data_IF_133820023585
#
_entry.id   IF_133820023585
#
_cell.length_a   1.000
_cell.length_b   1.000
_cell.length_c   1.000
_cell.angle_alpha   90.00
_cell.angle_beta   90.00
_cell.angle_gamma   90.00
#
_symmetry.space_group_name_H-M   'P 1'
#
loop_
_entity.id
_entity.type
_entity.pdbx_description
1 polymer ?
#
# COMPACT_ATOMS: atom_id res chain seq x y z
N UNK A 1 -13.08 22.23 -9.80
CA UNK A 1 -12.89 22.17 -8.62
C UNK A 1 -14.33 22.29 -8.38
N UNK A 2 -13.89 20.93 -7.39
CA UNK A 2 -14.58 20.20 -6.23
C UNK A 2 -13.81 20.24 -4.68
N UNK A 3 -14.46 21.81 -4.48
CA UNK A 3 -13.33 22.04 -3.02
C UNK A 3 -14.84 21.51 -2.12
N UNK A 4 -14.95 20.20 -1.26
CA UNK A 4 -16.23 20.13 -0.36
C UNK A 4 -16.80 19.27 -0.35
N UNK A 5 -15.91 17.55 -0.64
CA UNK A 5 -16.57 16.67 0.10
C UNK A 5 -14.68 15.63 0.61
N UNK A 6 -13.98 16.47 0.74
CA UNK A 6 -12.75 15.66 1.35
C UNK A 6 -12.55 16.17 2.50
N UNK A 7 -13.04 17.08 3.38
CA UNK A 7 -13.13 17.12 4.74
C UNK A 7 -14.07 16.53 5.65
N UNK A 8 -15.34 16.09 4.88
CA UNK A 8 -16.04 15.33 5.71
C UNK A 8 -16.40 13.84 6.23
N UNK A 9 -15.08 13.15 5.04
CA UNK A 9 -14.45 12.01 4.86
C UNK A 9 -13.23 11.43 5.35
N UNK A 10 -12.80 12.67 6.27
CA UNK A 10 -11.47 11.84 6.59
C UNK A 10 -11.49 11.01 7.91
N UNK A 11 -11.51 9.60 7.33
CA UNK A 11 -11.67 8.71 8.22
C UNK A 11 -10.28 8.13 8.80
N UNK A 12 -9.26 8.65 8.50
CA UNK A 12 -8.30 8.53 8.84
C UNK A 12 -7.32 9.73 9.11
N UNK A 13 -6.35 10.16 10.33
CA UNK A 13 -5.30 10.47 10.57
C UNK A 13 -4.18 9.78 10.87
N UNK A 14 -3.05 9.86 10.21
CA UNK A 14 -1.34 9.82 10.63
C UNK A 14 -0.95 10.78 11.23
N UNK A 15 -0.36 10.60 12.58
CA UNK A 15 0.81 11.50 13.32
C UNK A 15 2.19 10.59 12.91
N UNK A 16 3.37 11.48 12.18
CA UNK A 16 4.22 11.30 12.40
C UNK A 16 5.18 12.13 13.35
N UNK A 17 5.66 11.81 14.13
CA UNK A 17 6.62 12.73 15.45
C UNK A 17 8.35 12.10 15.13
N UNK A 18 9.13 12.85 15.59
CA UNK A 18 10.59 12.78 15.60
C UNK A 18 11.02 13.82 17.13
N UNK A 19 11.76 13.01 17.98
CA UNK A 19 13.04 14.14 18.28
C UNK A 19 14.23 14.85 18.01
N UNK A 20 14.17 16.05 18.36
CA UNK A 20 15.50 16.50 17.84
C UNK A 20 15.63 17.55 19.10
N UNK A 21 17.05 17.19 19.57
CA UNK A 21 17.88 17.91 20.84
C UNK A 21 19.13 18.65 20.51
N UNK A 22 19.91 19.79 20.90
CA UNK A 22 20.58 20.38 20.10
C UNK A 22 22.00 19.45 20.87
N UNK A 23 22.71 19.31 20.20
CA UNK A 23 24.00 17.86 19.93
C UNK A 23 24.08 16.61 20.26
N UNK A 24 22.17 16.27 19.71
CA UNK A 24 22.06 14.85 19.66
C UNK A 24 21.63 14.40 18.32
N UNK A 25 21.76 13.19 17.83
CA UNK A 25 21.09 13.00 16.66
C UNK A 25 19.68 12.50 16.84
N UNK A 26 18.93 13.24 15.56
CA UNK A 26 17.46 13.10 15.78
C UNK A 26 16.82 11.47 16.18
N UNK A 27 15.90 11.66 17.00
CA UNK A 27 15.55 10.05 17.12
C UNK A 27 15.09 9.32 15.44
N UNK A 28 14.46 8.37 15.57
CA UNK A 28 14.06 7.45 14.77
C UNK A 28 12.64 8.34 14.63
N UNK A 29 11.83 8.39 13.65
CA UNK A 29 10.83 8.71 12.85
C UNK A 29 8.97 7.77 13.23
N UNK A 30 8.21 7.87 14.65
CA UNK A 30 7.59 7.42 14.81
C UNK A 30 5.98 7.62 14.29
N UNK A 31 5.47 6.75 13.57
CA UNK A 31 4.23 6.67 12.85
C UNK A 31 3.18 5.65 13.28
N UNK A 32 2.14 6.66 13.85
CA UNK A 32 0.88 6.06 14.47
C UNK A 32 -0.37 6.29 13.38
N UNK A 33 -1.32 5.46 12.80
CA UNK A 33 -2.56 5.88 12.09
C UNK A 33 -3.95 5.63 13.19
N UNK A 34 -4.53 6.50 12.85
CA UNK A 34 -5.90 6.80 13.80
C UNK A 34 -6.81 6.58 13.12
N UNK A 35 -8.46 5.30 13.14
CA UNK A 35 -8.90 4.95 12.01
C UNK A 35 -10.14 5.98 12.79
N UNK A 36 -11.47 7.04 12.30
CA UNK A 36 -12.40 7.11 13.23
C UNK A 36 -13.67 6.56 12.62
N UNK A 37 -13.61 5.48 11.73
CA UNK A 37 -14.96 5.08 11.38
C UNK A 37 -15.40 3.89 12.10
N UNK A 38 -16.36 3.48 12.80
CA UNK A 38 -17.07 2.97 13.07
C UNK A 38 -17.71 1.65 12.41
N UNK A 39 -17.62 2.11 11.38
CA UNK A 39 -18.33 1.32 10.48
C UNK A 39 -17.67 -0.04 10.42
N UNK A 40 -18.68 -1.52 10.79
CA UNK A 40 -18.29 -3.17 10.93
C UNK A 40 -17.77 -3.00 9.70
N UNK A 41 -16.25 -3.23 9.43
CA UNK A 41 -15.61 -3.51 7.90
C UNK A 41 -15.29 -4.84 8.32
N UNK A 42 -16.09 -5.37 7.57
CA UNK A 42 -15.52 -6.98 7.95
C UNK A 42 -14.06 -7.24 7.11
N UNK A 43 -13.49 -6.27 6.57
CA UNK A 43 -12.03 -6.23 6.12
C UNK A 43 -11.16 -5.74 6.59
N UNK A 44 -9.92 -6.04 6.96
CA UNK A 44 -9.01 -5.58 6.97
C UNK A 44 -8.59 -4.18 6.54
N UNK A 45 -7.69 -3.24 7.24
CA UNK A 45 -7.53 -2.11 6.55
C UNK A 45 -5.75 -2.03 6.56
N UNK A 46 -5.40 -1.54 5.60
CA UNK A 46 -3.93 -1.33 5.45
C UNK A 46 -3.55 0.14 5.38
N UNK A 47 -3.04 1.03 6.27
CA UNK A 47 -2.43 2.37 6.22
C UNK A 47 -1.08 2.34 5.68
N UNK A 48 -1.04 2.85 4.88
CA UNK A 48 0.25 3.79 4.43
C UNK A 48 0.66 4.77 4.69
N UNK A 49 1.64 4.94 4.67
CA UNK A 49 2.36 6.91 5.30
C UNK A 49 3.78 6.37 4.40
N UNK A 50 4.10 7.67 3.78
CA UNK A 50 4.65 7.95 2.61
C UNK A 50 5.30 9.30 2.76
N UNK A 51 6.42 10.08 1.72
CA UNK A 51 6.43 11.10 1.96
C UNK A 51 5.88 11.43 1.21
N UNK A 52 4.87 12.83 1.18
CA UNK A 52 4.31 13.61 -0.19
C UNK A 52 5.38 13.36 -1.67
N UNK A 53 6.67 13.77 -1.48
CA UNK A 53 7.32 14.36 -2.14
C UNK A 53 7.48 12.96 -3.44
N UNK A 54 7.92 11.88 -2.45
CA UNK A 54 7.95 10.45 -3.34
C UNK A 54 6.85 9.80 -3.93
N UNK A 55 5.72 10.48 -3.43
CA UNK A 55 4.43 10.28 -4.88
C UNK A 55 4.55 11.23 -5.65
N UNK A 56 4.62 12.49 -4.99
CA UNK A 56 3.79 13.20 -5.84
C UNK A 56 4.31 14.83 -6.79
N UNK A 57 6.24 14.95 -6.14
CA UNK A 57 6.68 15.65 -7.06
C UNK A 57 7.26 14.89 -8.25
N UNK A 58 7.22 16.24 -8.85
CA UNK A 58 7.38 16.15 -10.76
C UNK A 58 8.66 15.11 -10.58
N UNK A 59 9.74 15.37 -10.26
CA UNK A 59 11.23 15.09 -10.47
C UNK A 59 11.20 13.53 -9.92
N UNK A 60 10.96 13.28 -8.56
CA UNK A 60 11.03 12.09 -7.84
C UNK A 60 9.89 11.19 -7.35
N UNK A 61 8.38 11.82 -7.55
CA UNK A 61 7.55 11.34 -7.08
C UNK A 61 7.05 9.87 -7.82
N UNK A 62 6.96 8.87 -7.37
CA UNK A 62 6.80 7.54 -8.38
C UNK A 62 5.05 7.55 -8.69
N UNK A 63 4.51 8.45 -8.07
CA UNK A 63 2.95 8.18 -8.82
C UNK A 63 2.62 9.04 -9.87
N UNK A 64 3.40 9.91 -10.44
CA UNK A 64 3.46 10.75 -11.21
C UNK A 64 3.48 10.72 -12.79
N UNK A 65 3.36 11.62 -13.89
CA UNK A 65 4.00 11.23 -14.98
C UNK A 65 4.98 11.85 -14.84
N UNK A 66 5.77 12.91 -14.27
CA UNK A 66 6.97 13.56 -14.84
C UNK A 66 6.88 14.57 -16.20
N UNK A 67 8.04 14.96 -16.14
CA UNK A 67 8.43 16.00 -16.98
C UNK A 67 8.19 15.75 -18.53
N UNK A 68 8.88 14.25 -18.94
CA UNK A 68 9.23 13.51 -19.49
C UNK A 68 8.94 12.24 -19.90
N UNK A 69 7.15 12.17 -20.55
CA UNK A 69 6.63 11.68 -21.12
C UNK A 69 5.44 11.04 -22.39
N UNK A 70 5.63 9.74 -22.50
CA UNK A 70 5.08 9.52 -23.87
C UNK A 70 3.37 9.76 -23.68
N UNK A 71 2.90 11.07 -24.36
CA UNK A 71 1.25 11.84 -24.34
C UNK A 71 0.23 10.47 -24.40
N UNK A 72 0.73 9.07 -25.02
CA UNK A 72 -0.57 8.46 -25.25
C UNK A 72 0.17 7.02 -23.89
N UNK A 73 -1.14 6.75 -23.82
CA UNK A 73 -1.65 5.51 -23.09
C UNK A 73 -0.34 4.13 -23.50
N UNK A 74 0.36 3.41 -22.55
CA UNK A 74 0.60 3.11 -21.26
C UNK A 74 1.11 4.97 -20.47
N UNK A 75 1.53 5.95 -21.32
CA UNK A 75 2.54 7.01 -20.54
C UNK A 75 3.88 6.16 -20.78
N UNK A 76 4.35 5.74 -21.58
CA UNK A 76 5.58 5.38 -21.41
C UNK A 76 6.78 6.48 -21.48
N UNK A 77 7.76 6.49 -19.93
CA UNK A 77 8.56 7.26 -20.07
C UNK A 77 8.66 7.99 -18.37
N UNK A 78 7.17 8.14 -17.90
CA UNK A 78 6.38 8.65 -17.00
C UNK A 78 7.10 7.83 -15.48
N UNK A 79 6.93 8.61 -14.36
CA UNK A 79 7.93 8.47 -13.39
C UNK A 79 7.64 6.92 -12.88
N UNK A 80 5.88 6.44 -12.83
CA UNK A 80 5.69 5.12 -12.68
C UNK A 80 6.10 4.32 -13.34
N UNK A 81 7.03 4.43 -14.40
CA UNK A 81 7.77 3.40 -14.77
C UNK A 81 8.84 2.94 -14.39
N UNK A 82 9.44 3.78 -13.88
CA UNK A 82 11.04 3.55 -13.31
C UNK A 82 10.55 2.18 -12.21
N UNK A 83 11.36 1.95 -11.32
CA UNK A 83 11.60 0.63 -10.69
C UNK A 83 12.16 1.34 -9.08
N UNK A 84 11.60 2.94 -8.96
CA UNK A 84 12.08 3.17 -7.76
C UNK A 84 11.40 2.46 -6.23
N UNK A 85 12.32 2.29 -5.43
CA UNK A 85 11.61 1.96 -4.08
C UNK A 85 12.01 3.22 -3.23
N UNK A 86 10.73 3.18 -2.04
CA UNK A 86 10.75 4.18 -1.42
C UNK A 86 10.10 3.77 -0.34
N UNK A 87 10.85 4.07 0.70
CA UNK A 87 10.51 3.96 2.25
C UNK A 87 8.99 4.57 2.25
N UNK A 88 8.50 3.81 3.48
CA UNK A 88 7.06 3.43 3.83
C UNK A 88 6.68 3.59 4.90
N UNK A 89 6.05 3.61 6.06
CA UNK A 89 5.51 3.01 7.03
C UNK A 89 3.91 2.39 6.95
N UNK A 90 4.39 0.78 7.15
CA UNK A 90 2.21 0.48 7.12
C UNK A 90 2.31 -0.05 8.86
N UNK A 91 0.96 0.36 8.41
CA UNK A 91 -0.05 -0.47 9.81
C UNK A 91 -1.23 -1.49 8.92
N UNK A 92 -1.12 -2.95 9.33
CA UNK A 92 -2.25 -3.33 9.40
C UNK A 92 -2.92 -3.57 10.22
N UNK A 93 -4.81 -3.06 9.93
CA UNK A 93 -5.94 -3.06 11.26
C UNK A 93 -6.25 -4.11 10.67
N UNK A 94 -6.38 -5.14 11.78
CA UNK A 94 -7.96 -6.29 11.71
C UNK A 94 -9.35 -5.80 11.47
N UNK A 95 -9.97 -6.93 11.30
CA UNK A 95 -11.53 -6.05 11.42
C UNK A 95 -11.31 -6.09 13.12
N UNK A 96 -12.51 -4.93 13.18
CA UNK A 96 -12.27 -4.56 14.88
C UNK A 96 -11.19 -3.79 15.43
N UNK A 97 -10.29 -3.38 14.71
CA UNK A 97 -9.27 -2.46 14.95
C UNK A 97 -8.07 -2.60 15.58
N UNK A 98 -7.68 -4.24 15.79
CA UNK A 98 -6.92 -5.10 16.11
C UNK A 98 -5.87 -4.97 15.35
N UNK A 99 -4.28 -4.11 15.69
CA UNK A 99 -3.31 -4.66 14.96
C UNK A 99 -2.47 -5.49 14.56
N UNK A 100 -2.29 -6.03 13.69
CA UNK A 100 -1.77 -6.76 13.10
C UNK A 100 -0.18 -7.22 13.07
N UNK A 101 0.28 -6.09 12.35
CA UNK A 101 1.62 -5.51 12.06
C UNK A 101 1.51 -3.93 11.71
N UNK A 102 2.64 -3.48 11.97
CA UNK A 102 3.30 -2.09 11.72
C UNK A 102 5.07 -2.20 11.67
N UNK A 103 5.43 -1.94 10.55
CA UNK A 103 6.99 -1.72 10.17
C UNK A 103 6.71 -0.80 8.80
N UNK A 104 8.76 -0.64 8.84
CA UNK A 104 8.85 0.14 7.99
C UNK A 104 9.23 -0.54 6.83
N UNK A 105 9.10 -0.51 5.71
CA UNK A 105 9.14 -1.38 4.28
C UNK A 105 9.63 -0.63 2.97
N UNK A 106 10.01 -1.54 1.96
CA UNK A 106 10.50 -0.45 0.54
C UNK A 106 9.09 -0.71 -0.48
N UNK A 107 8.30 0.46 -1.06
CA UNK A 107 7.31 0.40 -1.67
C UNK A 107 8.29 0.65 -3.21
N UNK A 108 7.15 -0.29 -4.07
CA UNK A 108 7.62 0.25 -5.47
C UNK A 108 6.27 -0.20 -6.19
N UNK A 109 6.00 0.56 -7.65
CA UNK A 109 4.57 0.68 -8.53
C UNK A 109 4.77 -0.85 -8.67
N UNK A 110 3.67 -1.63 -8.61
CA UNK A 110 3.49 -2.78 -9.13
C UNK A 110 3.00 -2.63 -10.61
N UNK A 111 3.21 -4.13 -11.30
CA UNK A 111 2.62 -4.41 -12.72
C UNK A 111 3.13 -3.86 -14.15
N UNK A 112 2.80 -4.26 -15.05
CA UNK A 112 2.50 -3.49 -16.16
C UNK A 112 2.14 -2.37 -16.59
N UNK A 113 1.20 -2.71 -17.81
CA UNK A 113 0.45 -1.72 -18.24
C UNK A 113 -0.06 -0.97 -17.12
N UNK A 114 -0.92 -2.12 -15.90
CA UNK A 114 -1.74 -1.43 -15.20
C UNK A 114 -0.86 0.30 -13.69
N UNK A 115 0.37 -0.17 -14.50
CA UNK A 115 1.06 1.06 -13.81
C UNK A 115 0.72 2.27 -14.30
N UNK A 116 -0.08 2.33 -15.49
CA UNK A 116 -0.47 4.08 -16.03
C UNK A 116 -2.24 4.05 -15.51
N UNK A 117 -2.86 3.02 -14.68
CA UNK A 117 -3.90 3.33 -13.98
C UNK A 117 -3.85 4.00 -12.94
N UNK A 118 -5.01 4.96 -12.80
CA UNK A 118 -4.99 6.23 -11.66
C UNK A 118 -4.91 5.22 -10.43
N UNK A 119 -5.64 4.06 -9.82
CA UNK A 119 -5.56 3.55 -8.90
C UNK A 119 -4.32 2.20 -9.15
N UNK A 120 -2.85 2.51 -8.53
CA UNK A 120 -2.01 1.83 -8.67
C UNK A 120 -1.75 0.61 -8.06
N UNK A 121 -1.16 -0.56 -8.83
CA UNK A 121 -0.95 -1.46 -7.42
C UNK A 121 0.54 -1.08 -7.19
N UNK A 122 0.40 -1.94 -5.33
CA UNK A 122 2.11 -1.44 -4.91
C UNK A 122 2.40 -2.92 -4.49
N UNK A 123 4.07 -3.07 -4.90
CA UNK A 123 5.12 -4.03 -3.79
C UNK A 123 5.66 -3.92 -2.50
N UNK A 124 5.61 -4.20 -1.77
CA UNK A 124 6.29 -3.88 -0.55
C UNK A 124 7.21 -5.22 -0.20
N UNK A 125 8.65 -4.47 0.18
CA UNK A 125 9.87 -5.30 0.90
C UNK A 125 10.34 -5.16 2.12
N UNK A 126 9.97 -6.53 3.26
CA UNK A 126 10.73 -6.48 4.25
C UNK A 126 12.16 -6.22 4.09
N UNK A 127 13.00 -5.05 4.15
CA UNK A 127 14.36 -5.23 4.20
C UNK A 127 15.18 -4.52 5.06
N UNK A 128 16.64 -5.21 5.75
CA UNK A 128 16.72 -4.24 6.92
C UNK A 128 17.26 -2.95 6.78
N UNK A 129 16.95 -2.87 5.52
CA UNK A 129 17.42 -1.34 5.80
C UNK A 129 16.31 -0.49 6.12
N UNK A 130 15.01 -0.77 6.13
CA UNK A 130 13.74 -0.23 6.50
C UNK A 130 13.59 -0.37 7.91
N UNK A 131 13.95 -1.57 8.51
CA UNK A 131 13.88 -2.22 9.50
C UNK A 131 13.90 -3.00 9.57
N UNK A 132 12.93 -4.12 10.45
CA UNK A 132 12.89 -5.58 10.38
C UNK A 132 13.06 -6.52 8.95
N UNK A 133 13.97 -7.48 8.49
CA UNK A 133 14.32 -7.67 7.30
C UNK A 133 13.41 -8.98 6.74
N UNK A 134 12.16 -9.02 7.39
CA UNK A 134 10.87 -9.73 7.51
C UNK A 134 9.43 -9.53 7.58
N UNK A 135 8.29 -9.56 7.41
CA UNK A 135 7.30 -9.43 7.91
C UNK A 135 6.77 -10.46 9.11
N UNK A 136 7.02 -10.62 10.64
CA UNK A 136 6.25 -11.37 11.18
C UNK A 136 4.59 -11.45 11.54
N UNK A 137 3.69 -11.72 10.84
CA UNK A 137 2.42 -11.99 10.69
C UNK A 137 1.76 -12.52 9.83
N UNK A 138 0.51 -13.54 10.21
CA UNK A 138 0.22 -14.28 9.48
C UNK A 138 -1.07 -13.16 8.19
N UNK A 139 -0.50 -13.21 7.24
CA UNK A 139 -1.11 -12.48 6.57
C UNK A 139 -2.50 -12.82 5.13
N UNK A 140 -2.16 -14.30 5.51
CA UNK A 140 -3.60 -15.26 4.86
C UNK A 140 -4.38 -15.87 6.14
N UNK A 141 -5.09 -15.19 6.63
CA UNK A 141 -5.51 -15.81 8.25
C UNK A 141 -5.76 -17.97 7.66
N UNK A 142 -5.33 -18.84 8.34
CA UNK A 142 -5.22 -20.04 8.01
C UNK A 142 -4.62 -20.59 7.09
N UNK A 143 -3.47 -19.96 6.23
CA UNK A 143 -2.86 -20.47 5.74
C UNK A 143 -1.26 -21.26 6.12
N UNK A 144 -1.53 -20.82 7.97
CA UNK A 144 -0.22 -21.29 8.01
C UNK A 144 1.20 -20.70 7.94
N UNK A 145 0.83 -19.73 7.41
CA UNK A 145 2.66 -19.06 6.79
C UNK A 145 2.37 -17.64 7.32
N UNK A 146 3.21 -17.25 8.20
CA UNK A 146 3.43 -16.24 9.26
C UNK A 146 4.49 -15.08 8.95
N UNK A 147 5.67 -15.32 8.26
CA UNK A 147 6.82 -15.16 7.63
C UNK A 147 6.98 -14.59 6.37
N UNK A 148 7.13 -13.56 5.37
CA UNK A 148 6.80 -12.60 4.55
C UNK A 148 8.21 -11.97 4.66
N UNK A 149 9.13 -12.24 3.18
CA UNK A 149 9.94 -10.65 2.99
C UNK A 149 9.64 -9.64 1.71
N UNK A 150 7.82 -9.91 1.32
CA UNK A 150 7.46 -9.44 0.32
C UNK A 150 5.87 -9.76 0.12
N UNK A 151 4.95 -9.26 0.10
CA UNK A 151 3.51 -8.78 -0.51
C UNK A 151 2.88 -7.77 -1.69
N UNK A 152 1.71 -8.07 -1.99
CA UNK A 152 1.61 -7.13 -3.37
C UNK A 152 -0.04 -6.60 -2.47
N UNK A 153 -0.01 -5.42 -2.54
CA UNK A 153 -0.88 -4.64 -3.01
C UNK A 153 -1.86 -4.38 -4.49
N UNK A 154 -2.89 -5.39 -4.78
CA UNK A 154 -2.93 -5.15 -6.20
C UNK A 154 -4.73 -4.58 -6.58
N UNK A 155 -4.15 -3.19 -7.12
CA UNK A 155 -5.42 -2.94 -7.50
C UNK A 155 -6.30 -3.03 -8.92
N UNK A 156 -7.28 -2.74 -8.95
CA UNK A 156 -8.33 -3.61 -10.11
C UNK A 156 -8.53 -2.52 -11.38
N UNK A 157 -7.17 -1.62 -11.30
CA UNK A 157 -7.45 -0.88 -12.40
C UNK A 157 -8.13 -1.54 -13.99
N UNK A 158 -7.90 -2.49 -14.35
CA UNK A 158 -8.60 -3.26 -15.48
C UNK A 158 -9.01 -4.75 -15.10
N UNK A 159 -9.98 -4.63 -13.80
CA UNK A 159 -10.83 -5.36 -13.12
C UNK A 159 -12.35 -4.74 -12.72
N UNK A 160 -13.30 -5.01 -13.05
CA UNK A 160 -14.12 -3.89 -13.20
C UNK A 160 -14.99 -4.61 -12.14
N UNK A 161 -15.01 -5.90 -11.87
CA UNK A 161 -15.35 -7.55 -10.77
C UNK A 161 -14.79 -7.21 -9.22
N UNK A 162 -13.52 -6.28 -9.45
CA UNK A 162 -12.80 -6.64 -8.66
C UNK A 162 -12.17 -8.04 -7.99
N UNK A 163 -12.93 -8.83 -7.88
CA UNK A 163 -12.78 -10.09 -7.47
C UNK A 163 -12.73 -11.42 -7.99
N UNK A 164 -12.40 -11.21 -9.52
CA UNK A 164 -12.08 -12.12 -10.90
C UNK A 164 -10.61 -12.65 -10.47
N UNK A 165 -9.51 -12.13 -10.16
CA UNK A 165 -8.65 -12.65 -10.37
C UNK A 165 -8.09 -13.62 -9.18
N UNK A 166 -9.32 -13.79 -7.83
CA UNK A 166 -9.48 -13.83 -6.69
C UNK A 166 -10.20 -15.35 -7.27
N UNK A 167 -11.12 -14.94 -7.79
CA UNK A 167 -12.21 -16.73 -7.84
C UNK A 167 -11.38 -17.10 -8.91
N UNK A 168 -10.86 -16.60 -9.75
CA UNK A 168 -9.91 -17.90 -10.51
C UNK A 168 -8.95 -18.68 -9.69
N UNK A 169 -8.28 -18.04 -9.51
CA UNK A 169 -7.19 -18.60 -8.12
C UNK A 169 -7.63 -19.54 -7.37
N UNK A 170 -9.17 -19.46 -6.89
CA UNK A 170 -9.43 -20.38 -6.17
C UNK A 170 -9.66 -21.61 -6.85
N UNK A 171 -10.69 -21.78 -7.53
CA UNK A 171 -10.72 -22.29 -9.26
C UNK A 171 -9.55 -23.25 -9.15
N UNK A 172 -8.92 -22.74 -8.85
CA UNK A 172 -7.28 -23.48 -9.23
C UNK A 172 -6.89 -24.44 -8.16
N UNK A 173 -7.16 -23.74 -7.22
CA UNK A 173 -6.16 -24.52 -6.04
C UNK A 173 -6.26 -25.82 -5.49
N UNK A 174 -7.45 -26.42 -5.92
CA UNK A 174 -7.83 -28.25 -5.76
C UNK A 174 -7.26 -28.97 -7.21
N UNK A 175 -6.26 -27.92 -8.62
CA UNK A 175 -5.77 -28.67 -9.54
C UNK A 175 -4.16 -29.01 -9.10
N UNK A 176 -4.15 -29.17 -7.75
CA UNK A 176 -2.34 -29.15 -7.59
C UNK A 176 -1.50 -28.60 -8.64
N UNK A 177 -1.85 -27.19 -8.29
CA UNK A 177 -1.09 -25.86 -8.89
C UNK A 177 -1.07 -25.09 -7.91
N UNK A 178 0.25 -24.50 -8.23
CA UNK A 178 0.70 -23.25 -7.01
C UNK A 178 -0.02 -21.97 -7.05
N UNK A 179 -1.31 -21.40 -6.48
CA UNK A 179 -1.87 -20.50 -6.41
C UNK A 179 -1.56 -19.65 -5.37
N UNK A 180 -1.10 -17.80 -5.67
CA UNK A 180 -1.32 -17.10 -4.74
C UNK A 180 -2.73 -17.24 -4.21
N UNK A 181 -2.25 -16.54 -2.45
CA UNK A 181 -3.44 -16.38 -1.85
C UNK A 181 -3.99 -15.33 -2.15
N UNK A 182 -5.40 -14.88 -1.52
CA UNK A 182 -5.80 -13.75 -2.04
C UNK A 182 -6.61 -13.54 -0.83
N UNK A 183 -6.20 -11.67 -0.45
CA UNK A 183 -7.40 -11.10 1.15
C UNK A 183 -7.46 -9.64 0.42
N UNK A 184 -8.84 -9.51 0.33
CA UNK A 184 -9.37 -7.95 -0.04
C UNK A 184 -8.80 -7.18 1.14
N UNK A 185 -8.71 -6.03 1.18
CA UNK A 185 -8.05 -5.30 1.65
C UNK A 185 -9.00 -3.62 1.91
N UNK A 186 -8.86 -2.80 2.55
CA UNK A 186 -9.56 -1.43 2.59
C UNK A 186 -7.95 -0.69 2.35
N UNK A 187 -7.54 0.05 2.02
CA UNK A 187 -5.95 0.93 1.82
C UNK A 187 -6.69 2.49 2.14
N UNK A 188 -5.88 2.79 2.58
CA UNK A 188 -5.31 4.47 2.82
C UNK A 188 -4.06 4.92 2.62
N UNK A 189 -3.99 5.78 1.96
CA UNK A 189 -2.24 6.32 1.36
C UNK A 189 -2.44 8.17 1.87
N UNK A 190 -1.51 8.02 2.54
CA UNK A 190 -1.21 9.36 3.27
C UNK A 190 -3.01 9.56 4.26
N UNK A 191 -3.71 9.18 4.62
CA UNK A 191 -4.88 9.62 5.59
C UNK A 191 -6.11 9.11 4.43
N UNK A 192 -5.58 9.27 3.08
CA UNK A 192 -7.14 9.74 2.57
C UNK A 192 -7.20 7.64 1.89
N UNK A 193 -8.53 7.84 1.69
CA UNK A 193 -9.05 6.66 1.36
C UNK A 193 -8.29 6.12 -0.01
N UNK A 194 -7.60 4.78 -0.28
CA UNK A 194 -7.47 4.96 -1.74
C UNK A 194 -7.78 3.68 -2.56
N UNK A 195 -8.49 2.99 -1.62
CA UNK A 195 -10.16 1.83 -1.87
C UNK A 195 -9.86 0.95 -1.73
N UNK A 196 -10.45 -0.23 -2.26
CA UNK A 196 -10.29 -1.45 -1.85
C UNK A 196 -8.79 -2.08 -3.11
N UNK A 197 -8.03 -2.54 -1.80
CA UNK A 197 -7.23 -3.51 -2.69
C UNK A 197 -6.64 -4.96 -2.52
N UNK A 198 -6.04 -5.97 -3.08
CA UNK A 198 -6.00 -7.48 -2.34
C UNK A 198 -4.55 -7.54 -2.12
N UNK A 199 -4.52 -8.08 -1.26
CA UNK A 199 -3.48 -8.61 -0.48
C UNK A 199 -3.16 -10.30 -1.35
N UNK A 200 -1.82 -10.11 -1.79
CA UNK A 200 -1.20 -11.09 -3.03
C UNK A 200 -0.10 -11.38 -2.14
#
# INVERSE_FOLDING_TARGET
MSRGLGDVYKRQIIIRAIAIAPDHIPSDIITHSYIFDNVNNDLPVVSIAIAPDDLWDPEIGMHVTGDAFWPFYPYYGSNFWNDWEKEVHIELFEPGGIIGFKQNLGMKIFGGWSRAEAQKSFSFFARSMYGDGDIDYELFPGSGVNNYETFILRAHGQDTVMFRDGFQTSLASDNNVIVQDYRPAVVYLNGEFWGIQNIR
#
